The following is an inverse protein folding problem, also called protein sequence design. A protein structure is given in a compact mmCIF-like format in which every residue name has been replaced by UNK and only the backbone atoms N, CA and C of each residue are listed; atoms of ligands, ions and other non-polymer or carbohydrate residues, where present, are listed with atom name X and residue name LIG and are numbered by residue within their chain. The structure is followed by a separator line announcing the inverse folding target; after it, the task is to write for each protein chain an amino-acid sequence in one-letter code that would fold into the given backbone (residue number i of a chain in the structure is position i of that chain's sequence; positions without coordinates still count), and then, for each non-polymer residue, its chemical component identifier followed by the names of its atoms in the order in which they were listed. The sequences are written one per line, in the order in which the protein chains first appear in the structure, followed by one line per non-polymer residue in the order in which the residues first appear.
data_IF_273511566395
#
_entry.id   IF_273511566395
#
_cell.length_a   1.000
_cell.length_b   1.000
_cell.length_c   1.000
_cell.angle_alpha   90.00
_cell.angle_beta   90.00
_cell.angle_gamma   90.00
#
_symmetry.space_group_name_H-M   'P 1'
#
loop_
_entity.id
_entity.type
_entity.pdbx_description
1 polymer ?
#
# COMPACT_ATOMS: atom_id res chain seq x y z
N UNK A 1 17.31 2.88 40.36
CA UNK A 1 15.85 2.79 41.17
C UNK A 1 15.27 4.01 41.13
N UNK A 2 14.77 4.53 40.18
CA UNK A 2 14.01 5.16 39.53
C UNK A 2 12.73 5.69 41.41
N UNK A 3 13.35 6.97 41.73
CA UNK A 3 13.07 7.30 42.92
C UNK A 3 11.18 7.86 42.85
N UNK A 4 10.04 7.24 43.60
CA UNK A 4 9.23 8.08 43.42
C UNK A 4 8.83 9.03 43.45
N UNK A 5 8.06 9.64 42.67
CA UNK A 5 7.36 11.18 42.86
C UNK A 5 5.95 11.51 43.37
N UNK A 6 5.38 12.34 44.18
CA UNK A 6 4.12 12.55 44.77
C UNK A 6 3.36 13.45 43.74
N UNK A 7 2.57 13.75 43.28
CA UNK A 7 1.82 15.18 42.64
C UNK A 7 0.41 15.52 43.16
N UNK A 8 0.92 17.11 43.76
CA UNK A 8 -0.30 17.94 44.25
C UNK A 8 -0.99 18.49 43.26
N UNK A 9 -2.46 18.23 43.26
CA UNK A 9 -2.87 18.74 42.08
C UNK A 9 -3.92 19.78 43.14
N UNK A 10 -3.82 21.28 42.61
CA UNK A 10 -4.89 21.93 43.38
C UNK A 10 -5.69 22.81 42.30
N UNK A 11 -6.93 22.81 42.41
CA UNK A 11 -7.78 23.36 42.08
C UNK A 11 -8.40 24.73 42.65
N UNK A 12 -8.28 25.81 42.45
CA UNK A 12 -8.75 27.19 42.35
C UNK A 12 -10.67 27.29 41.61
N UNK A 13 -11.61 27.88 42.79
CA UNK A 13 -12.61 27.60 42.08
C UNK A 13 -12.84 29.27 41.95
N UNK A 14 -13.16 29.87 40.05
CA UNK A 14 -13.38 31.12 39.99
C UNK A 14 -14.67 31.19 40.04
N UNK A 15 -15.58 32.22 40.89
CA UNK A 15 -17.54 32.10 40.91
C UNK A 15 -17.24 33.81 39.75
N UNK A 16 -18.11 33.75 38.75
CA UNK A 16 -18.56 34.64 37.87
C UNK A 16 -19.60 34.79 37.25
N UNK A 17 -20.31 36.02 37.65
CA UNK A 17 -21.74 36.07 36.51
C UNK A 17 -21.55 36.77 35.37
N UNK A 18 -21.10 36.29 34.63
CA UNK A 18 -20.64 36.25 33.50
C UNK A 18 -21.15 35.30 32.81
N UNK A 19 -22.82 35.89 31.89
CA UNK A 19 -23.29 34.94 30.41
C UNK A 19 -22.99 35.71 29.56
N UNK A 20 -22.45 34.85 28.54
CA UNK A 20 -21.87 33.28 28.71
C UNK A 20 -20.08 33.58 29.24
N UNK A 21 -20.01 32.92 29.93
CA UNK A 21 -18.81 32.80 30.53
C UNK A 21 -17.70 32.46 29.51
N UNK A 22 -16.43 33.16 29.27
CA UNK A 22 -15.94 33.73 28.44
C UNK A 22 -14.14 33.90 29.17
N UNK A 23 -13.69 32.89 29.60
CA UNK A 23 -12.04 33.20 30.30
C UNK A 23 -11.79 33.95 28.75
N UNK A 24 -10.67 35.12 29.32
CA UNK A 24 -9.99 35.86 28.65
C UNK A 24 -8.37 35.27 28.44
N UNK A 25 -8.32 34.80 29.38
CA UNK A 25 -7.13 33.38 29.76
C UNK A 25 -6.79 31.99 29.62
N UNK A 26 -6.32 31.11 29.15
CA UNK A 26 -6.59 29.92 29.67
C UNK A 26 -5.68 29.43 30.85
N UNK A 27 -6.80 29.05 31.49
CA UNK A 27 -6.07 28.60 32.96
C UNK A 27 -5.44 27.93 32.98
N UNK A 28 -4.00 27.89 33.32
CA UNK A 28 -2.70 26.72 33.32
C UNK A 28 -2.88 26.16 35.05
N UNK A 29 -2.54 24.84 34.48
CA UNK A 29 -2.70 24.16 35.49
C UNK A 29 -1.16 24.02 35.98
N UNK A 30 -0.82 23.93 37.17
CA UNK A 30 0.50 23.36 37.39
C UNK A 30 0.73 22.64 37.96
N UNK A 31 1.46 21.46 37.68
CA UNK A 31 1.70 20.31 38.95
C UNK A 31 3.48 20.42 39.26
N UNK A 32 3.48 20.23 40.65
CA UNK A 32 4.54 20.34 41.40
C UNK A 32 4.75 19.06 41.85
N UNK A 33 5.80 18.08 41.65
CA UNK A 33 6.44 16.82 42.30
C UNK A 33 7.53 17.19 43.40
N UNK A 34 6.87 16.89 44.28
CA UNK A 34 8.00 17.42 45.38
C UNK A 34 8.85 15.42 45.63
N UNK A 35 9.84 15.65 46.02
CA UNK A 35 10.19 13.96 46.19
C UNK A 35 9.72 13.34 47.76
N UNK A 36 9.63 12.39 48.29
CA UNK A 36 9.01 11.93 49.01
C UNK A 36 10.13 11.70 50.38
N UNK A 37 9.92 12.35 51.28
CA UNK A 37 11.00 12.29 52.21
C UNK A 37 10.79 10.65 52.86
N UNK A 38 11.89 9.88 53.27
CA UNK A 38 12.14 8.48 53.26
C UNK A 38 11.55 7.36 54.10
N UNK A 39 10.70 8.36 55.39
CA UNK A 39 10.83 8.12 56.70
C UNK A 39 8.84 7.77 56.94
N UNK A 40 8.05 8.28 55.31
CA UNK A 40 6.61 8.27 55.66
C UNK A 40 6.63 7.05 54.62
N UNK A 41 7.24 6.33 54.27
CA UNK A 41 6.57 5.09 53.52
C UNK A 41 6.12 4.13 54.47
N UNK A 42 5.30 3.98 55.45
CA UNK A 42 4.57 3.19 56.00
C UNK A 42 3.56 1.80 55.18
N UNK A 43 4.49 1.11 54.79
CA UNK A 43 3.89 0.17 54.08
C UNK A 43 2.57 -1.04 54.62
N UNK A 44 1.66 -0.79 54.36
CA UNK A 44 0.67 -1.48 54.62
C UNK A 44 1.16 -2.99 53.96
N UNK A 45 1.69 -4.03 54.40
CA UNK A 45 1.62 -5.42 53.94
C UNK A 45 0.52 -5.85 54.70
N UNK A 46 -1.01 -5.91 53.97
CA UNK A 46 -1.87 -7.08 54.39
C UNK A 46 -1.34 -8.33 54.66
N UNK A 47 -1.69 -8.78 55.87
CA UNK A 47 -1.20 -10.49 56.37
C UNK A 47 -1.91 -11.41 55.31
N UNK A 48 -1.46 -11.57 54.39
CA UNK A 48 -2.11 -12.28 53.26
C UNK A 48 -2.73 -14.03 53.84
N UNK A 49 -3.81 -14.22 54.27
CA UNK A 49 -4.46 -15.00 54.76
C UNK A 49 -5.01 -15.72 53.37
N UNK A 50 -3.93 -16.95 53.12
CA UNK A 50 -4.86 -17.51 52.02
C UNK A 50 -6.28 -18.32 52.18
N UNK A 51 -7.42 -18.05 52.11
CA UNK A 51 -8.72 -18.40 52.12
C UNK A 51 -8.84 -19.21 50.92
N UNK A 52 -7.73 -19.09 50.00
CA UNK A 52 -8.06 -20.30 48.79
C UNK A 52 -8.03 -22.07 49.06
N UNK A 53 -9.42 -22.52 49.45
CA UNK A 53 -9.24 -23.63 49.20
C UNK A 53 -8.50 -24.49 48.13
N UNK A 54 -7.43 -24.58 47.82
CA UNK A 54 -6.88 -25.44 47.26
C UNK A 54 -7.71 -26.60 46.57
N UNK A 55 -8.85 -27.22 47.28
CA UNK A 55 -9.37 -28.78 47.29
C UNK A 55 -10.70 -28.11 46.15
N UNK A 56 -10.59 -26.96 45.83
CA UNK A 56 -11.49 -26.45 45.07
C UNK A 56 -11.00 -26.05 43.70
N UNK A 57 -10.73 -26.58 42.90
CA UNK A 57 -10.70 -26.82 41.45
C UNK A 57 -11.94 -26.13 40.75
N UNK A 58 -11.59 -24.31 39.86
CA UNK A 58 -12.98 -24.37 38.86
C UNK A 58 -12.95 -25.27 38.61
N UNK A 59 -14.34 -25.64 37.49
CA UNK A 59 -14.21 -26.96 36.72
C UNK A 59 -13.98 -26.38 35.31
N UNK A 60 -13.15 -27.51 35.01
CA UNK A 60 -12.46 -27.50 34.27
C UNK A 60 -12.81 -26.71 32.60
N UNK A 61 -12.62 -25.21 32.38
CA UNK A 61 -13.34 -25.09 31.30
C UNK A 61 -12.84 -25.35 29.77
N UNK A 62 -13.01 -25.82 29.10
CA UNK A 62 -12.84 -26.44 27.81
C UNK A 62 -12.81 -25.38 26.99
N UNK A 63 -12.01 -24.36 26.78
CA UNK A 63 -12.29 -23.20 26.06
C UNK A 63 -12.15 -24.58 24.65
N UNK A 64 -13.29 -24.04 23.47
CA UNK A 64 -13.39 -24.61 22.65
C UNK A 64 -12.10 -24.46 21.22
N UNK A 65 -11.70 -25.48 20.05
CA UNK A 65 -10.84 -24.78 19.45
C UNK A 65 -10.86 -23.30 19.06
N UNK A 66 -9.86 -22.77 19.63
CA UNK A 66 -9.72 -21.22 18.83
C UNK A 66 -9.92 -21.14 17.24
N UNK A 67 -10.97 -20.18 16.55
CA UNK A 67 -10.77 -20.30 15.59
C UNK A 67 -9.46 -19.87 14.75
N UNK A 68 -9.45 -21.03 13.98
CA UNK A 68 -8.52 -20.69 13.38
C UNK A 68 -8.07 -19.96 12.07
N UNK A 69 -6.52 -19.08 12.81
CA UNK A 69 -6.38 -17.81 12.34
C UNK A 69 -5.74 -18.09 11.20
N UNK A 70 -6.41 -17.59 9.96
CA UNK A 70 -5.68 -17.35 8.94
C UNK A 70 -5.32 -16.60 8.79
N UNK A 71 -3.46 -16.64 7.93
CA UNK A 71 -2.45 -15.79 8.04
C UNK A 71 -3.12 -14.78 6.71
N UNK A 72 -2.65 -13.42 7.26
CA UNK A 72 -2.64 -12.21 5.97
C UNK A 72 -2.10 -13.26 4.90
N UNK A 73 -3.48 -12.84 3.82
CA UNK A 73 -2.52 -13.07 2.46
C UNK A 73 -1.66 -12.41 1.92
N UNK A 74 -0.64 -12.44 1.42
CA UNK A 74 0.13 -12.00 1.16
C UNK A 74 0.37 -12.71 -0.77
N UNK A 75 -0.41 -11.01 -1.22
CA UNK A 75 -0.64 -11.06 -2.94
C UNK A 75 0.82 -10.53 -3.56
N UNK A 76 0.85 -11.03 -4.41
CA UNK A 76 1.83 -10.76 -5.46
C UNK A 76 1.43 -10.41 -7.11
N UNK A 77 1.75 -8.94 -7.82
CA UNK A 77 1.34 -8.85 -8.63
C UNK A 77 2.43 -9.58 -9.96
N UNK A 78 1.92 -10.20 -10.77
CA UNK A 78 2.47 -10.83 -12.08
C UNK A 78 1.99 -10.34 -13.15
N UNK A 79 3.00 -10.50 -14.08
CA UNK A 79 2.79 -10.38 -15.54
C UNK A 79 3.60 -11.11 -16.77
N UNK A 80 3.29 -11.74 -17.53
CA UNK A 80 3.69 -12.24 -18.84
C UNK A 80 3.68 -11.31 -19.81
N UNK A 81 5.28 -11.20 -20.34
CA UNK A 81 5.06 -11.25 -21.77
C UNK A 81 5.41 -12.60 -22.20
N UNK A 82 4.81 -13.16 -23.65
CA UNK A 82 5.18 -14.28 -24.33
C UNK A 82 5.08 -13.98 -26.09
N UNK A 83 6.02 -15.19 -26.98
CA UNK A 83 6.33 -15.32 -28.24
C UNK A 83 4.73 -15.75 -28.81
N UNK A 84 3.73 -16.29 -27.50
CA UNK A 84 2.41 -16.79 -28.13
C UNK A 84 0.99 -16.91 -27.21
N UNK A 85 -0.23 -17.33 -27.58
CA UNK A 85 -0.91 -17.21 -26.49
C UNK A 85 -0.49 -18.32 -26.16
N UNK A 86 -0.23 -19.32 -26.78
CA UNK A 86 -0.51 -20.95 -26.58
C UNK A 86 1.00 -21.12 -25.46
N UNK A 87 0.80 -22.00 -25.05
CA UNK A 87 2.75 -22.54 -24.40
C UNK A 87 3.27 -23.07 -25.37
N UNK A 88 2.80 -24.40 -26.10
CA UNK A 88 3.43 -25.01 -26.86
C UNK A 88 4.30 -24.66 -27.66
N UNK A 89 3.48 -23.08 -28.49
CA UNK A 89 3.73 -22.57 -29.69
C UNK A 89 4.62 -21.21 -29.38
N UNK A 90 4.42 -20.88 -27.94
CA UNK A 90 5.33 -19.27 -27.66
C UNK A 90 6.72 -19.80 -26.77
N UNK A 91 7.59 -18.64 -26.44
CA UNK A 91 8.18 -18.66 -25.25
C UNK A 91 8.24 -18.15 -24.20
N UNK A 92 8.05 -18.15 -23.11
CA UNK A 92 8.50 -16.90 -22.19
C UNK A 92 9.28 -15.98 -22.29
N UNK A 93 9.05 -14.32 -22.74
CA UNK A 93 10.28 -13.65 -22.66
C UNK A 93 10.83 -13.03 -21.66
N UNK A 94 9.62 -12.03 -20.75
CA UNK A 94 10.00 -12.10 -19.61
C UNK A 94 8.61 -12.16 -18.47
N UNK A 95 9.15 -12.65 -17.19
CA UNK A 95 8.12 -12.68 -16.21
C UNK A 95 8.47 -11.13 -15.09
N UNK A 96 7.35 -10.34 -15.18
CA UNK A 96 7.51 -9.17 -14.88
C UNK A 96 6.53 -9.18 -13.15
N UNK A 97 7.45 -9.06 -11.91
CA UNK A 97 6.54 -9.18 -10.88
C UNK A 97 6.63 -7.77 -9.77
N UNK A 98 5.41 -8.05 -9.03
CA UNK A 98 5.56 -6.43 -7.88
C UNK A 98 4.57 -6.72 -6.81
N UNK A 99 5.39 -6.38 -5.59
CA UNK A 99 4.82 -6.38 -4.41
C UNK A 99 3.71 -5.11 -4.09
N UNK A 100 2.28 -5.41 -4.30
CA UNK A 100 1.20 -4.19 -3.78
C UNK A 100 1.52 -3.91 -2.31
N UNK A 101 1.92 -4.62 -1.66
CA UNK A 101 1.96 -4.20 -0.19
C UNK A 101 3.45 -3.50 0.07
N UNK A 102 4.30 -3.60 -0.59
CA UNK A 102 5.43 -2.79 -0.23
C UNK A 102 5.38 -0.96 -0.17
N UNK A 103 6.04 -0.57 0.97
CA UNK A 103 5.77 0.48 0.80
C UNK A 103 6.05 1.57 -0.56
N UNK A 104 6.75 1.32 -1.31
CA UNK A 104 7.26 1.58 -2.26
C UNK A 104 7.14 0.26 -3.71
N UNK A 105 6.00 0.21 -4.30
CA UNK A 105 5.86 -0.83 -4.87
C UNK A 105 6.92 -0.36 -6.05
N UNK A 106 7.82 -1.34 -6.50
CA UNK A 106 9.04 -2.08 -6.73
C UNK A 106 9.14 -3.08 -7.98
N UNK A 107 8.35 -2.70 -9.61
CA UNK A 107 8.82 -4.05 -10.25
C UNK A 107 10.40 -4.87 -10.28
N UNK A 108 10.05 -5.64 -9.98
CA UNK A 108 11.40 -6.86 -10.38
C UNK A 108 10.68 -7.83 -11.80
N UNK A 109 12.00 -7.53 -12.96
CA UNK A 109 11.58 -8.63 -14.11
C UNK A 109 12.61 -9.67 -14.10
N UNK A 110 12.54 -10.74 -14.65
CA UNK A 110 13.38 -11.99 -14.96
C UNK A 110 13.60 -11.92 -16.09
N UNK A 111 14.41 -12.05 -16.81
CA UNK A 111 14.67 -11.99 -18.23
C UNK A 111 16.22 -12.31 -18.14
N UNK A 112 16.01 -13.86 -19.03
CA UNK A 112 17.52 -14.34 -19.38
C UNK A 112 17.18 -14.77 -20.95
N UNK A 113 18.57 -15.09 -21.21
CA UNK A 113 19.14 -15.59 -22.17
C UNK A 113 18.32 -16.97 -22.90
N UNK A 114 17.74 -17.94 -21.94
CA UNK A 114 16.77 -18.81 -22.15
C UNK A 114 15.93 -18.84 -21.82
N UNK A 115 14.44 -19.46 -21.56
CA UNK A 115 13.29 -19.51 -21.09
C UNK A 115 13.83 -20.70 -19.48
N UNK A 116 14.17 -21.56 -20.07
CA UNK A 116 14.93 -22.31 -18.54
C UNK A 116 15.72 -21.35 -17.96
N UNK A 117 16.52 -21.14 -18.28
CA UNK A 117 16.91 -19.96 -16.71
C UNK A 117 16.60 -18.95 -16.45
N UNK A 118 15.25 -18.00 -17.34
CA UNK A 118 14.58 -17.21 -17.08
C UNK A 118 13.07 -17.53 -15.67
N UNK A 119 13.06 -18.87 -15.95
CA UNK A 119 11.76 -20.01 -15.09
C UNK A 119 12.64 -20.27 -13.64
N UNK A 120 14.05 -20.63 -13.93
CA UNK A 120 15.03 -21.12 -12.88
C UNK A 120 15.06 -20.07 -11.85
N UNK A 121 15.08 -18.76 -12.53
CA UNK A 121 15.75 -17.83 -11.39
C UNK A 121 14.28 -17.08 -10.68
N UNK A 122 12.99 -16.73 -11.51
CA UNK A 122 11.62 -16.60 -11.32
C UNK A 122 11.36 -17.65 -10.09
N UNK A 123 11.32 -18.95 -10.05
CA UNK A 123 11.08 -20.18 -9.28
C UNK A 123 12.14 -19.87 -7.76
N UNK A 124 13.09 -19.63 -8.27
CA UNK A 124 13.90 -19.03 -6.86
C UNK A 124 13.49 -18.57 -5.79
N UNK A 125 13.20 -16.89 -6.62
CA UNK A 125 12.34 -15.97 -6.12
C UNK A 125 11.12 -16.22 -5.59
N UNK A 126 10.49 -17.23 -6.20
CA UNK A 126 8.86 -17.59 -5.72
C UNK A 126 8.86 -18.52 -4.61
N UNK A 127 9.94 -19.33 -4.65
CA UNK A 127 9.68 -20.73 -3.27
C UNK A 127 10.91 -19.63 -2.14
N UNK A 128 11.23 -18.63 -2.17
CA UNK A 128 12.07 -18.33 -1.12
C UNK A 128 11.41 -16.43 -0.57
N UNK A 129 10.31 -16.16 -1.45
CA UNK A 129 9.16 -15.16 -0.97
C UNK A 129 8.15 -15.95 -0.06
N UNK A 130 7.53 -15.21 0.67
CA UNK A 130 6.37 -14.87 1.66
C UNK A 130 4.80 -14.82 1.01
N UNK A 131 4.97 -14.91 -0.60
CA UNK A 131 3.58 -14.54 -1.27
C UNK A 131 2.63 -15.81 -1.89
N UNK A 132 1.67 -15.81 -0.96
CA UNK A 132 0.71 -16.90 -0.87
C UNK A 132 -0.21 -17.12 -2.61
N UNK A 133 -0.53 -15.85 -2.77
CA UNK A 133 -1.94 -15.22 -3.71
C UNK A 133 -1.16 -14.66 -4.89
N UNK A 134 -1.33 -14.99 -6.37
CA UNK A 134 -0.81 -14.58 -7.15
C UNK A 134 -1.83 -13.31 -7.80
N UNK A 135 -2.10 -12.39 -8.30
CA UNK A 135 -2.94 -11.27 -8.51
C UNK A 135 -2.22 -10.81 -10.09
N UNK A 136 -3.17 -10.93 -10.97
CA UNK A 136 -2.97 -10.30 -12.49
C UNK A 136 -4.30 -10.10 -13.36
N UNK A 137 -4.20 -9.47 -14.15
CA UNK A 137 -5.10 -9.12 -15.36
C UNK A 137 -5.39 -10.55 -16.30
N UNK A 138 -6.57 -11.73 -15.84
CA UNK A 138 -6.87 -12.63 -16.97
C UNK A 138 -5.33 -13.37 -16.20
N UNK A 139 -4.93 -14.05 -14.62
CA UNK A 139 -4.69 -14.80 -14.44
C UNK A 139 -4.22 -16.30 -15.14
N UNK A 140 -5.94 -16.81 -14.95
CA UNK A 140 -5.41 -17.96 -15.82
C UNK A 140 -4.31 -18.24 -17.05
N UNK A 141 -4.21 -17.12 -17.58
CA UNK A 141 -2.91 -17.01 -19.07
C UNK A 141 -1.95 -17.15 -18.09
N UNK A 142 -1.32 -16.37 -16.84
CA UNK A 142 0.25 -16.24 -16.62
C UNK A 142 0.25 -18.16 -16.12
N UNK A 143 -0.75 -18.01 -15.01
CA UNK A 143 -0.75 -19.24 -14.68
C UNK A 143 -0.44 -20.90 -15.02
N UNK A 144 -1.27 -21.08 -16.06
CA UNK A 144 -1.55 -22.31 -17.03
C UNK A 144 0.27 -22.07 -18.04
N UNK A 145 0.35 -20.57 -18.14
CA UNK A 145 1.50 -20.75 -19.01
C UNK A 145 2.96 -20.92 -18.39
N UNK A 146 3.23 -20.79 -17.32
CA UNK A 146 4.42 -20.99 -16.53
C UNK A 146 3.87 -22.73 -15.85
N UNK A 147 2.65 -23.36 -15.56
CA UNK A 147 2.44 -24.73 -15.61
C UNK A 147 2.93 -25.18 -16.62
N UNK A 148 2.89 -25.34 -18.04
CA UNK A 148 3.48 -26.07 -18.81
C UNK A 148 4.47 -25.56 -19.37
N UNK A 149 5.26 -24.43 -19.06
CA UNK A 149 6.63 -24.33 -18.81
C UNK A 149 6.88 -25.47 -17.97
N UNK A 150 6.67 -25.24 -17.06
CA UNK A 150 7.16 -25.99 -15.90
C UNK A 150 6.80 -27.48 -16.05
N UNK A 151 6.09 -28.09 -16.65
CA UNK A 151 6.35 -29.90 -17.79
C UNK A 151 7.38 -29.76 -18.60
N UNK A 152 7.21 -29.05 -19.53
CA UNK A 152 8.53 -28.62 -20.82
C UNK A 152 9.85 -29.46 -20.22
N UNK A 153 9.94 -28.51 -19.14
CA UNK A 153 11.60 -28.27 -18.31
C UNK A 153 11.78 -29.32 -17.08
N UNK A 154 10.88 -29.70 -16.76
CA UNK A 154 10.43 -31.14 -15.65
C UNK A 154 10.79 -30.41 -14.60
N UNK A 155 10.36 -29.20 -14.04
CA UNK A 155 10.72 -28.60 -12.97
C UNK A 155 9.08 -28.60 -12.19
N UNK A 156 9.45 -28.99 -10.72
CA UNK A 156 8.84 -28.93 -9.58
C UNK A 156 8.62 -27.51 -8.96
N UNK A 157 7.39 -27.22 -8.65
CA UNK A 157 6.80 -26.75 -7.72
C UNK A 157 5.46 -26.57 -6.64
N UNK A 158 5.64 -26.84 -5.98
CA UNK A 158 4.23 -27.39 -5.30
C UNK A 158 3.49 -25.94 -4.82
N UNK A 159 4.74 -25.09 -3.98
CA UNK A 159 3.86 -23.83 -3.96
C UNK A 159 3.36 -23.03 -5.05
N UNK A 160 4.11 -23.21 -6.06
CA UNK A 160 2.93 -22.15 -7.52
C UNK A 160 1.49 -23.00 -7.30
N UNK A 161 1.68 -24.61 -7.20
CA UNK A 161 0.24 -25.31 -7.59
C UNK A 161 -0.66 -24.96 -6.48
N UNK A 162 -0.57 -24.20 -5.03
CA UNK A 162 -0.97 -23.94 -4.18
C UNK A 162 -1.26 -22.71 -4.20
N UNK A 163 -0.74 -21.65 -4.86
CA UNK A 163 -1.01 -20.37 -4.97
C UNK A 163 -2.35 -20.33 -5.08
N UNK A 164 -3.06 -19.39 -4.41
CA UNK A 164 -4.63 -18.78 -4.55
C UNK A 164 -4.63 -17.56 -5.84
N UNK A 165 -5.42 -17.69 -6.82
CA UNK A 165 -5.42 -16.69 -7.95
C UNK A 165 -6.57 -15.95 -7.77
N UNK A 166 -6.06 -14.47 -7.75
CA UNK A 166 -6.89 -13.53 -7.92
C UNK A 166 -6.80 -12.47 -9.09
N UNK A 167 -8.05 -13.04 -10.30
CA UNK A 167 -8.30 -12.48 -11.21
C UNK A 167 -8.63 -11.08 -11.20
N UNK A 168 -8.07 -9.60 -11.59
CA UNK A 168 -8.60 -8.62 -12.05
C UNK A 168 -9.88 -8.10 -13.19
N UNK A 169 -9.08 -9.35 -14.16
CA UNK A 169 -10.10 -9.22 -15.05
C UNK A 169 -11.47 -10.04 -14.93
N UNK A 170 -11.52 -11.10 -13.65
CA UNK A 170 -12.61 -11.24 -13.64
C UNK A 170 -13.21 -10.19 -12.08
N UNK A 171 -12.70 -9.70 -11.75
CA UNK A 171 -13.42 -8.47 -10.75
C UNK A 171 -14.51 -7.65 -11.97
N UNK A 172 -13.30 -7.07 -12.92
CA UNK A 172 -13.41 -5.47 -13.76
C UNK A 172 -15.10 -6.64 -14.70
N UNK A 173 -15.12 -7.98 -14.60
CA UNK A 173 -16.15 -8.40 -15.53
C UNK A 173 -17.28 -8.70 -14.46
N UNK A 174 -17.40 -8.85 -13.54
CA UNK A 174 -17.97 -9.71 -12.21
C UNK A 174 -18.55 -9.15 -11.31
N UNK A 175 -17.60 -8.05 -10.54
CA UNK A 175 -17.59 -7.93 -9.14
C UNK A 175 -17.75 -8.65 -8.45
N UNK A 176 -17.21 -10.05 -8.60
CA UNK A 176 -17.03 -11.04 -7.43
C UNK A 176 -15.74 -11.67 -7.55
N UNK A 177 -15.23 -12.17 -6.60
CA UNK A 177 -14.24 -13.11 -6.70
C UNK A 177 -14.37 -14.50 -7.09
N UNK A 178 -15.98 -15.35 -7.05
CA UNK A 178 -16.49 -16.23 -7.61
C UNK A 178 -16.73 -16.02 -9.04
N UNK A 179 -16.23 -17.25 -9.73
CA UNK A 179 -16.95 -17.22 -11.17
C UNK A 179 -18.45 -17.37 -10.98
N UNK A 180 -18.91 -16.04 -11.86
CA UNK A 180 -20.56 -15.96 -11.92
C UNK A 180 -20.86 -16.38 -13.28
N UNK A 181 -21.47 -17.42 -14.36
CA UNK A 181 -21.76 -17.15 -15.68
C UNK A 181 -22.53 -16.23 -16.09
N UNK A 182 -21.63 -15.71 -17.10
CA UNK A 182 -22.27 -14.40 -17.64
C UNK A 182 -21.85 -13.81 -18.73
N UNK A 183 -22.46 -13.31 -20.34
CA UNK A 183 -21.82 -12.85 -21.64
C UNK A 183 -21.45 -11.58 -21.65
N UNK A 184 -21.55 -10.89 -21.06
CA UNK A 184 -20.07 -9.87 -20.72
C UNK A 184 -19.13 -10.27 -21.16
N UNK A 185 -18.32 -9.42 -21.95
CA UNK A 185 -16.74 -9.60 -22.95
C UNK A 185 -16.15 -8.79 -21.59
N UNK A 186 -15.01 -9.15 -21.00
CA UNK A 186 -14.27 -8.46 -20.36
C UNK A 186 -13.63 -7.55 -21.11
N UNK A 187 -13.62 -6.03 -20.64
CA UNK A 187 -12.42 -5.28 -21.15
C UNK A 187 -10.73 -5.59 -21.01
N UNK A 188 -10.35 -4.99 -21.60
CA UNK A 188 -8.94 -5.41 -21.88
C UNK A 188 -8.31 -4.53 -20.57
N UNK A 189 -6.58 -4.59 -19.99
CA UNK A 189 -6.35 -3.62 -19.11
C UNK A 189 -6.05 -2.60 -19.44
N UNK A 190 -5.44 -2.32 -20.83
CA UNK A 190 -5.52 -1.23 -21.30
C UNK A 190 -6.70 0.05 -21.54
N UNK A 191 -8.33 -1.17 -21.59
CA UNK A 191 -9.04 -0.05 -21.96
C UNK A 191 -9.71 0.04 -20.38
N UNK A 192 -9.43 -0.51 -19.15
CA UNK A 192 -9.87 -0.47 -17.97
C UNK A 192 -8.74 0.68 -17.48
N UNK A 193 -7.47 0.45 -17.81
CA UNK A 193 -6.12 1.76 -17.42
C UNK A 193 -6.79 2.98 -17.80
N UNK A 194 -6.90 3.33 -19.21
CA UNK A 194 -7.22 4.24 -19.97
C UNK A 194 -8.52 4.59 -19.31
N UNK A 195 -9.54 4.17 -19.32
CA UNK A 195 -10.50 4.73 -18.34
C UNK A 195 -10.50 4.92 -17.06
N UNK A 196 -10.08 4.40 -16.29
CA UNK A 196 -10.04 4.71 -14.69
C UNK A 196 -8.92 5.76 -14.01
N UNK A 197 -7.65 5.77 -14.97
CA UNK A 197 -6.49 6.35 -14.98
C UNK A 197 -6.35 7.84 -16.04
N UNK A 198 -6.68 6.94 -16.90
CA UNK A 198 -6.24 8.37 -18.35
C UNK A 198 -4.75 7.68 -18.90
N UNK A 199 -4.53 6.81 -18.56
CA UNK A 199 -3.31 6.31 -19.19
C UNK A 199 -2.97 5.57 -20.16
N UNK A 200 -2.37 6.24 -21.10
CA UNK A 200 -2.10 5.55 -22.68
C UNK A 200 -1.29 4.56 -22.74
N UNK A 201 -1.14 3.64 -23.68
CA UNK A 201 -0.18 2.12 -23.61
C UNK A 201 1.17 2.38 -24.05
N UNK A 202 2.08 2.12 -23.46
CA UNK A 202 3.28 2.32 -23.84
C UNK A 202 3.81 2.14 -24.99
N UNK A 203 3.44 0.66 -25.61
CA UNK A 203 3.42 0.38 -26.85
C UNK A 203 2.37 -0.35 -27.29
N UNK A 204 1.92 -0.50 -28.72
CA UNK A 204 1.74 -1.79 -29.25
C UNK A 204 2.16 -3.35 -28.71
N UNK A 205 1.61 -4.29 -28.42
CA UNK A 205 2.16 -5.57 -28.72
C UNK A 205 2.99 -5.97 -29.92
N UNK A 206 2.34 -5.49 -30.82
CA UNK A 206 3.52 -5.85 -31.84
C UNK A 206 5.06 -5.40 -31.88
N UNK A 207 5.19 -3.99 -31.02
CA UNK A 207 6.62 -3.67 -31.01
C UNK A 207 7.35 -4.43 -29.96
N UNK A 208 6.93 -5.11 -29.21
CA UNK A 208 7.67 -5.87 -28.32
C UNK A 208 8.07 -7.19 -28.79
N UNK A 209 7.14 -7.54 -29.91
CA UNK A 209 8.03 -8.79 -30.65
C UNK A 209 9.95 -8.26 -31.86
N UNK A 210 9.32 -7.03 -31.90
CA UNK A 210 10.52 -6.64 -32.60
C UNK A 210 11.88 -6.12 -31.32
N UNK A 211 11.46 -5.49 -30.67
CA UNK A 211 12.43 -5.49 -29.35
C UNK A 211 12.69 -6.23 -28.72
N UNK A 212 12.06 -7.98 -28.77
CA UNK A 212 12.78 -8.85 -28.27
C UNK A 212 13.82 -9.61 -29.92
N UNK A 213 13.34 -9.39 -30.90
CA UNK A 213 13.96 -9.89 -32.24
C UNK A 213 15.29 -9.22 -31.91
N UNK A 214 15.56 -7.85 -31.53
CA UNK A 214 16.63 -6.84 -31.40
C UNK A 214 17.04 -7.00 -30.06
N UNK A 215 16.93 -8.05 -29.32
CA UNK A 215 17.38 -8.07 -28.11
C UNK A 215 17.81 -6.77 -27.19
N UNK A 216 16.50 -5.87 -27.58
CA UNK A 216 16.32 -4.09 -26.50
C UNK A 216 15.65 -4.69 -25.22
N UNK A 217 16.19 -5.19 -24.02
CA UNK A 217 15.89 -6.03 -23.03
C UNK A 217 15.31 -4.68 -21.98
N UNK A 218 15.83 -3.38 -22.57
CA UNK A 218 15.57 -1.87 -21.83
C UNK A 218 13.92 -1.74 -22.27
N UNK A 219 13.38 -1.70 -23.13
CA UNK A 219 12.26 -1.40 -23.85
C UNK A 219 11.50 -2.93 -23.52
N UNK A 220 11.73 -3.96 -23.45
CA UNK A 220 10.75 -4.73 -23.42
C UNK A 220 10.30 -4.66 -21.36
N UNK A 221 11.57 -4.45 -20.64
CA UNK A 221 11.42 -4.26 -19.10
C UNK A 221 10.13 -3.03 -18.70
N UNK A 222 10.31 -2.12 -19.72
CA UNK A 222 9.66 -0.60 -19.47
C UNK A 222 8.47 -1.24 -19.98
N UNK A 223 8.25 -2.38 -20.81
CA UNK A 223 6.79 -2.51 -21.64
C UNK A 223 6.09 -3.01 -20.44
N UNK A 224 6.75 -4.16 -20.11
CA UNK A 224 6.15 -5.00 -19.00
C UNK A 224 5.66 -4.26 -17.54
N UNK A 225 6.93 -3.42 -17.59
CA UNK A 225 6.80 -2.52 -15.65
C UNK A 225 5.60 -1.17 -16.32
N UNK A 226 5.17 -0.95 -17.41
CA UNK A 226 3.74 -0.25 -17.67
C UNK A 226 2.33 -0.87 -17.36
N UNK A 227 2.56 -1.99 -17.69
CA UNK A 227 1.66 -3.25 -17.70
C UNK A 227 1.49 -4.04 -15.97
N UNK A 228 2.63 -3.97 -15.35
CA UNK A 228 2.35 -4.02 -13.65
C UNK A 228 1.81 -3.06 -13.12
N UNK A 229 2.17 -1.76 -13.50
CA UNK A 229 1.79 -0.96 -13.11
C UNK A 229 -0.29 -0.16 -12.95
N UNK A 230 0.05 -0.79 -14.13
CA UNK A 230 -1.70 -1.12 -14.67
C UNK A 230 -2.68 -1.66 -13.41
N UNK A 231 -1.95 -3.09 -14.16
CA UNK A 231 -2.63 -3.80 -12.58
C UNK A 231 -2.89 -3.52 -11.88
N UNK A 232 -1.20 -3.41 -10.97
CA UNK A 232 -1.51 -2.66 -9.20
C UNK A 232 -2.26 -1.42 -9.01
N UNK A 233 -2.44 -0.49 -10.23
CA UNK A 233 -3.71 0.64 -9.99
C UNK A 233 -5.04 0.18 -9.82
N UNK A 234 -5.60 -0.99 -10.98
CA UNK A 234 -6.65 -1.40 -11.04
C UNK A 234 -6.29 -2.39 -9.67
N UNK A 235 -5.75 -2.97 -8.88
CA UNK A 235 -6.14 -3.60 -7.71
C UNK A 235 -6.18 -2.87 -6.78
N UNK A 236 -5.14 -1.79 -6.69
CA UNK A 236 -5.75 -0.60 -5.77
C UNK A 236 -6.57 -0.31 -5.22
N UNK A 237 -7.39 0.13 -6.84
CA UNK A 237 -9.31 0.68 -7.01
C UNK A 237 -9.99 -0.58 -6.44
N UNK A 238 -9.48 -1.86 -6.60
CA UNK A 238 -10.90 -2.85 -6.10
C UNK A 238 -10.63 -2.98 -4.55
N UNK A 239 -9.46 -2.97 -4.15
CA UNK A 239 -9.46 -2.99 -2.48
C UNK A 239 -9.69 -1.64 -1.98
N UNK A 240 -9.54 -0.27 -2.40
CA UNK A 240 -10.47 0.33 -1.85
C UNK A 240 -12.38 0.40 -2.22
N UNK A 241 -12.62 -0.25 -3.19
CA UNK A 241 -13.72 -0.50 -3.56
C UNK A 241 -14.65 -2.01 -2.48
N UNK A 242 -13.43 -2.20 -1.71
CA UNK A 242 -13.43 -3.67 -1.22
C UNK A 242 -13.25 -2.89 0.30
N UNK A 243 -13.52 -1.92 0.46
CA UNK A 243 -13.16 -1.01 1.93
C UNK A 243 -11.78 -1.75 2.48
N UNK A 244 -11.15 -2.20 1.96
CA UNK A 244 -10.07 -2.66 2.31
C UNK A 244 -8.50 -1.92 2.68
N UNK A 245 -8.74 -0.67 2.13
CA UNK A 245 -7.85 -0.13 1.78
C UNK A 245 -8.71 1.68 2.05
N UNK A 246 -7.97 2.37 2.79
CA UNK A 246 -9.18 3.09 3.18
C UNK A 246 -8.85 4.28 1.98
N UNK A 247 -10.24 4.78 0.85
CA UNK A 247 -10.17 5.24 -0.04
C UNK A 247 -9.64 6.94 0.05
N UNK A 248 -9.78 7.52 0.63
CA UNK A 248 -9.45 9.14 1.13
C UNK A 248 -8.36 9.69 0.56
N UNK A 249 -7.09 8.77 0.56
CA UNK A 249 -5.80 9.27 0.26
C UNK A 249 -5.91 9.39 -1.08
N UNK A 250 -5.68 7.98 -1.68
CA UNK A 250 -4.83 7.39 -2.97
C UNK A 250 -5.14 8.36 -4.15
N UNK A 251 -6.29 8.94 -4.48
CA UNK A 251 -6.36 9.52 -5.38
C UNK A 251 -7.04 11.17 -5.00
N UNK A 252 -5.72 12.13 -5.51
CA UNK A 252 -5.71 13.55 -6.07
C UNK A 252 -5.29 12.94 -7.19
N UNK A 253 -6.70 13.17 -7.90
CA UNK A 253 -6.21 12.84 -9.63
C UNK A 253 -5.71 14.10 -9.69
N UNK A 254 -4.40 13.00 -11.33
CA UNK A 254 -3.81 14.04 -12.05
C UNK A 254 -4.90 15.06 -12.94
N UNK A 255 -5.21 15.97 -12.14
CA UNK A 255 -6.11 17.53 -12.96
C UNK A 255 -5.74 17.09 -14.31
N UNK A 256 -7.30 16.84 -14.92
CA UNK A 256 -7.60 17.12 -16.57
C UNK A 256 -6.99 18.80 -16.36
N UNK A 257 -5.61 18.91 -16.87
CA UNK A 257 -5.92 20.18 -17.28
C UNK A 257 -7.00 20.96 -18.09
N UNK A 258 -7.27 21.85 -17.96
CA UNK A 258 -8.48 22.68 -18.59
C UNK A 258 -7.68 22.97 -19.83
N UNK A 259 -8.36 22.43 -21.19
CA UNK A 259 -8.03 23.43 -22.58
C UNK A 259 -8.08 24.45 -22.55
N UNK A 260 -7.10 24.96 -21.92
CA UNK A 260 -7.04 26.57 -22.58
C UNK A 260 -6.60 26.30 -24.22
N UNK A 261 -7.53 26.95 -25.60
CA UNK A 261 -6.54 27.20 -26.83
C UNK A 261 -5.28 27.95 -26.65
N UNK A 262 -5.25 27.91 -27.78
CA UNK A 262 -3.47 28.16 -28.23
C UNK A 262 -3.30 29.71 -28.07
N UNK A 263 -2.41 30.58 -27.61
CA UNK A 263 -1.50 31.38 -27.96
C UNK A 263 -0.33 31.24 -27.75
N UNK A 264 1.21 31.03 -28.36
CA UNK A 264 1.74 32.08 -29.24
C UNK A 264 3.01 31.81 -28.44
N UNK A 265 4.18 31.39 -29.16
CA UNK A 265 5.50 31.79 -29.10
C UNK A 265 6.31 32.73 -28.34
N UNK A 266 7.43 31.49 -28.01
CA UNK A 266 8.90 32.13 -27.91
C UNK A 266 9.50 32.58 -26.28
N UNK A 267 11.08 32.49 -26.44
CA UNK A 267 11.68 31.17 -25.85
C UNK A 267 12.40 32.12 -24.59
N UNK A 268 12.91 31.38 -23.62
CA UNK A 268 14.39 32.05 -22.87
C UNK A 268 13.88 32.07 -21.18
N UNK A 269 14.20 31.36 -20.40
CA UNK A 269 15.28 31.56 -19.38
C UNK A 269 15.75 30.22 -18.61
N UNK A 270 17.08 30.26 -18.50
CA UNK A 270 18.01 29.28 -17.23
C UNK A 270 18.29 29.89 -16.22
N UNK A 271 17.92 28.69 -15.64
CA UNK A 271 18.13 29.10 -13.65
C UNK A 271 17.86 29.73 -12.70
N UNK A 272 16.62 29.35 -12.38
CA UNK A 272 16.32 29.73 -10.69
C UNK A 272 16.22 28.40 -9.88
N UNK A 273 16.83 27.90 -9.06
CA UNK A 273 16.18 27.00 -8.33
C UNK A 273 15.79 27.44 -7.43
N UNK A 274 14.16 27.63 -7.03
CA UNK A 274 13.42 28.35 -5.82
C UNK A 274 13.54 27.83 -4.64
N UNK A 275 14.27 28.35 -3.82
CA UNK A 275 14.37 27.48 -2.81
C UNK A 275 13.56 27.55 -1.77
N UNK A 276 13.29 26.30 -1.71
CA UNK A 276 12.05 25.95 -0.49
C UNK A 276 12.21 25.73 0.49
N UNK A 277 11.26 25.95 2.19
CA UNK A 277 11.53 25.50 3.06
C UNK A 277 10.24 24.71 3.73
N UNK A 278 10.03 23.63 4.47
CA UNK A 278 9.59 22.78 5.01
C UNK A 278 8.28 23.69 6.15
N UNK A 279 7.33 23.39 6.18
CA UNK A 279 6.27 24.23 7.23
C UNK A 279 5.66 22.92 7.41
N UNK A 280 4.81 23.01 8.56
CA UNK A 280 3.97 22.26 9.44
C UNK A 280 3.08 23.19 9.62
N UNK A 281 1.62 22.47 9.57
CA UNK A 281 0.67 23.15 10.18
C UNK A 281 -0.06 23.13 11.24
N UNK A 282 -0.50 24.10 11.92
CA UNK A 282 -0.86 23.95 13.36
C UNK A 282 -2.05 23.26 13.66
N UNK A 283 -2.80 23.31 12.73
CA UNK A 283 -4.20 22.74 12.96
C UNK A 283 -4.24 21.14 12.74
N UNK A 284 -3.96 20.80 11.54
CA UNK A 284 -3.98 19.65 10.82
C UNK A 284 -2.47 18.66 10.95
N UNK A 285 -1.63 19.04 11.52
CA UNK A 285 -0.06 18.84 11.30
C UNK A 285 0.37 18.27 10.26
N UNK A 286 -0.24 18.86 8.79
CA UNK A 286 0.76 18.56 7.66
C UNK A 286 1.70 18.84 7.30
N UNK A 287 2.60 18.22 6.89
CA UNK A 287 4.67 18.62 6.19
C UNK A 287 3.96 19.47 4.95
N UNK A 288 4.19 20.22 4.91
CA UNK A 288 4.32 20.92 3.35
C UNK A 288 5.35 21.72 3.05
N UNK A 289 5.62 22.27 1.76
CA UNK A 289 6.70 23.21 1.57
C UNK A 289 6.17 24.62 1.34
N UNK A 290 7.10 25.86 1.24
CA UNK A 290 6.80 27.45 1.16
C UNK A 290 8.13 27.79 0.40
N UNK A 291 7.70 28.57 -0.53
CA UNK A 291 8.99 29.47 -1.08
C UNK A 291 9.54 30.44 -0.07
N UNK A 292 10.95 30.69 0.39
CA UNK A 292 11.38 31.32 1.07
C UNK A 292 11.06 32.77 0.70
N UNK A 293 9.97 33.17 0.12
CA UNK A 293 9.95 34.84 -0.19
C UNK A 293 8.54 34.78 -0.22
N UNK A 294 7.75 33.42 0.46
CA UNK A 294 6.50 33.52 0.65
C UNK A 294 6.33 33.80 2.24
N UNK A 295 5.18 34.83 2.60
CA UNK A 295 4.55 35.84 3.78
C UNK A 295 4.04 34.34 4.84
N UNK A 296 3.01 33.79 3.60
CA UNK A 296 2.23 33.32 4.35
C UNK A 296 1.91 32.18 3.26
N UNK A 297 1.42 30.74 3.62
CA UNK A 297 0.81 30.18 2.29
C UNK A 297 -0.14 29.24 3.41
N UNK A 298 -1.01 28.90 2.63
CA UNK A 298 -2.69 28.76 2.98
C UNK A 298 -1.92 26.58 2.80
N UNK A 299 -2.34 26.12 4.15
CA UNK A 299 -2.61 24.96 4.64
C UNK A 299 -3.16 23.95 3.17
N UNK A 300 -2.72 23.38 2.67
CA UNK A 300 -3.40 22.52 1.44
C UNK A 300 -4.24 21.69 2.10
N UNK A 301 -4.47 21.39 2.87
CA UNK A 301 -4.86 20.24 3.83
C UNK A 301 -6.77 21.06 4.19
N UNK A 302 -6.31 22.11 5.25
CA UNK A 302 -7.72 22.40 5.54
C UNK A 302 -7.56 24.19 5.53
N UNK A 303 -6.49 24.54 4.17
CA UNK A 303 -6.78 26.08 3.89
C UNK A 303 -6.36 26.63 5.12
N UNK A 304 -6.22 26.72 6.04
CA UNK A 304 -5.09 27.69 7.49
C UNK A 304 -4.43 28.02 6.73
N UNK A 305 -4.37 29.63 7.06
CA UNK A 305 -3.12 29.72 6.87
C UNK A 305 -1.70 29.85 7.71
N UNK A 306 -0.94 29.26 7.27
CA UNK A 306 0.72 29.04 7.89
C UNK A 306 1.83 30.50 7.58
N UNK A 307 1.96 31.28 8.92
CA UNK A 307 2.77 32.49 8.56
C UNK A 307 4.16 31.89 8.19
N UNK A 308 5.04 32.67 7.69
CA UNK A 308 6.33 32.00 7.70
C UNK A 308 7.24 31.61 9.27
N UNK A 309 7.72 30.69 9.51
CA UNK A 309 8.69 30.89 10.97
C UNK A 309 9.49 31.92 10.66
#
# INVERSE_FOLDING_TARGET
MAGEQQATISVEWIDTTETPFRPDATTQIFAELEPLEADQASFFTPTYTSFFNSSILPPAISFGKLPDFEAPKRELIINLETTSTVPWEGRIITIGVLDPNALEPKAINFIQESEEATIDEFLAFWQQSPYTTLVAYNVAFDYRFIYAVLQKYRKESKKWLQADLYDLMQQQKQVKNKFVPGFNKPGTLEQWSTYLFGSQPYAPQKQLFKWYEQGNIEEIINFNNDKLAKAYGLWVLNKVVEGSIPGAEILARPGTEGQSSPESTNPSNPGHSEETIPVVCKECLQDQTMLKTDKVVNCRVCGTPIAHP
#
